data_IF_298882461641
#
_entry.id   IF_298882461641
#
_cell.length_a   1.000
_cell.length_b   1.000
_cell.length_c   1.000
_cell.angle_alpha   90.00
_cell.angle_beta   90.00
_cell.angle_gamma   90.00
#
_symmetry.space_group_name_H-M   'P 1'
#
loop_
_entity.id
_entity.type
_entity.pdbx_description
1 polymer ?
#
# COMPACT_ATOMS: atom_id res chain seq x y z
N UNK A 1 -14.70 0.69 -12.51
CA UNK A 1 -13.17 1.43 -11.66
C UNK A 1 -12.76 3.09 -11.58
N UNK A 2 -12.51 3.31 -10.72
CA UNK A 2 -12.37 4.92 -10.13
C UNK A 2 -11.49 6.19 -11.37
N UNK A 3 -10.43 5.11 -11.68
CA UNK A 3 -9.58 5.61 -12.65
C UNK A 3 -8.96 4.82 -13.79
N UNK A 4 -9.19 4.78 -15.04
CA UNK A 4 -8.52 4.41 -15.80
C UNK A 4 -7.53 5.16 -17.16
N UNK A 5 -6.60 4.10 -17.06
CA UNK A 5 -4.94 4.76 -18.29
C UNK A 5 -4.88 4.13 -19.05
N UNK A 6 -5.08 4.59 -20.11
CA UNK A 6 -5.76 4.11 -21.34
C UNK A 6 -4.85 4.65 -22.28
N UNK A 7 -3.76 4.10 -23.20
CA UNK A 7 -3.26 5.28 -24.74
C UNK A 7 -2.52 6.52 -24.00
N UNK A 8 -1.78 6.61 -23.30
CA UNK A 8 -1.35 7.68 -22.53
C UNK A 8 -2.51 8.52 -22.05
N UNK A 9 -3.66 8.18 -21.88
CA UNK A 9 -4.64 9.05 -21.21
C UNK A 9 -4.97 8.89 -19.80
N UNK A 10 -5.22 9.47 -18.90
CA UNK A 10 -6.08 9.29 -17.74
C UNK A 10 -7.07 9.43 -17.71
N UNK A 11 -8.33 8.32 -17.14
CA UNK A 11 -9.65 9.04 -17.39
C UNK A 11 -9.75 8.93 -15.62
N UNK A 12 -11.17 9.62 -14.88
CA UNK A 12 -11.25 9.55 -13.88
C UNK A 12 -12.33 9.73 -13.90
N UNK A 13 -13.21 8.68 -13.18
CA UNK A 13 -14.86 8.95 -12.65
C UNK A 13 -14.93 9.54 -11.07
N UNK A 14 -15.34 11.09 -11.51
CA UNK A 14 -15.90 11.86 -10.76
C UNK A 14 -16.89 11.60 -9.74
N UNK A 15 -17.65 10.68 -10.11
CA UNK A 15 -18.98 10.04 -9.72
C UNK A 15 -18.23 9.10 -8.49
N UNK A 16 -16.84 8.74 -8.72
CA UNK A 16 -16.22 7.85 -7.30
C UNK A 16 -16.03 8.58 -6.40
N UNK A 17 -15.50 10.18 -6.44
CA UNK A 17 -15.32 10.92 -5.82
C UNK A 17 -16.09 12.04 -4.88
N UNK A 18 -17.00 12.02 -4.93
CA UNK A 18 -18.19 12.86 -3.93
C UNK A 18 -17.89 13.16 -2.45
N UNK A 19 -17.48 12.05 -1.84
CA UNK A 19 -17.03 11.92 -0.49
C UNK A 19 -18.04 10.85 0.03
N UNK A 20 -17.47 10.33 1.30
CA UNK A 20 -17.79 9.02 1.83
C UNK A 20 -19.50 8.88 2.13
N UNK A 21 -20.07 10.14 2.37
CA UNK A 21 -21.30 10.20 2.48
C UNK A 21 -22.60 10.51 1.19
N UNK A 22 -21.66 10.11 0.06
CA UNK A 22 -22.58 10.31 -0.88
C UNK A 22 -23.84 9.50 -1.25
N UNK A 23 -25.21 9.61 -1.23
CA UNK A 23 -26.29 8.72 -1.17
C UNK A 23 -25.99 7.64 -2.53
N UNK A 24 -25.18 7.39 -3.76
CA UNK A 24 -25.41 6.69 -4.58
C UNK A 24 -24.58 5.38 -3.57
N UNK A 25 -23.83 5.84 -3.14
CA UNK A 25 -22.50 4.72 -2.68
C UNK A 25 -23.47 3.86 -1.76
N UNK A 26 -24.34 4.48 -1.16
CA UNK A 26 -25.44 3.65 -0.01
C UNK A 26 -26.35 3.03 -0.95
N UNK A 27 -26.97 3.37 -1.82
CA UNK A 27 -27.97 2.70 -3.35
C UNK A 27 -27.28 1.64 -3.51
N UNK A 28 -26.55 1.66 -4.20
CA UNK A 28 -25.02 0.99 -4.71
C UNK A 28 -24.34 -0.55 -3.74
N UNK A 29 -25.21 0.01 -2.48
CA UNK A 29 -24.43 -1.07 -1.35
C UNK A 29 -23.12 -1.15 -1.32
N UNK A 30 -22.13 0.16 -2.02
CA UNK A 30 -20.54 -0.05 -1.61
C UNK A 30 -20.14 0.02 -0.36
N UNK A 31 -19.35 -1.07 0.15
CA UNK A 31 -18.95 -1.53 1.52
C UNK A 31 -18.71 0.08 2.39
N UNK A 32 -18.34 0.32 3.36
CA UNK A 32 -18.15 1.72 4.22
C UNK A 32 -17.03 1.65 3.77
N UNK A 33 -15.94 0.67 4.11
CA UNK A 33 -14.63 0.73 3.88
C UNK A 33 -13.95 1.10 2.74
N UNK A 34 -14.92 1.30 1.39
CA UNK A 34 -14.42 1.50 0.20
C UNK A 34 -14.44 3.02 0.03
N UNK A 35 -16.13 2.99 0.49
CA UNK A 35 -16.35 4.11 0.17
C UNK A 35 -15.57 5.77 0.85
N UNK A 36 -15.19 5.23 2.14
CA UNK A 36 -14.41 6.45 2.73
C UNK A 36 -13.23 6.42 2.26
N UNK A 37 -12.72 6.11 0.75
CA UNK A 37 -11.71 6.31 0.03
C UNK A 37 -12.41 7.36 -1.08
N UNK A 38 -13.37 7.47 -1.47
CA UNK A 38 -14.03 8.14 -2.47
C UNK A 38 -14.34 9.45 -2.26
N UNK A 39 -13.24 10.63 -2.16
CA UNK A 39 -13.11 11.76 -1.52
C UNK A 39 -12.09 12.30 -2.79
N UNK A 40 -12.49 13.49 -2.95
CA UNK A 40 -11.47 14.18 -4.35
C UNK A 40 -9.88 14.59 -3.46
N UNK A 41 -9.75 14.10 -2.62
CA UNK A 41 -8.10 14.57 -1.97
C UNK A 41 -7.60 13.31 -1.37
N UNK A 42 -8.00 11.76 -2.07
CA UNK A 42 -7.43 10.83 -2.64
C UNK A 42 -6.84 10.73 -4.21
N UNK A 43 -7.50 11.17 -4.95
CA UNK A 43 -7.59 11.36 -6.63
C UNK A 43 -5.69 10.84 -6.47
N UNK A 44 -5.12 12.04 -6.20
CA UNK A 44 -3.69 11.73 -6.77
C UNK A 44 -2.93 10.95 -6.00
N UNK A 45 -3.28 10.07 -4.87
CA UNK A 45 -2.76 8.83 -4.92
C UNK A 45 -3.32 7.77 -6.06
N UNK A 46 -4.44 7.73 -5.83
CA UNK A 46 -5.01 6.53 -6.80
C UNK A 46 -4.82 6.35 -8.07
N UNK A 47 -4.50 7.64 -8.71
CA UNK A 47 -3.81 7.86 -10.07
C UNK A 47 -2.27 7.52 -10.39
N UNK A 48 -1.94 8.34 -8.88
CA UNK A 48 -0.06 7.85 -9.09
C UNK A 48 0.05 6.49 -9.14
N UNK A 49 -0.75 5.54 -7.72
CA UNK A 49 -0.81 4.04 -7.75
C UNK A 49 -0.83 3.40 -8.87
N UNK A 50 -2.33 3.41 -9.47
CA UNK A 50 -2.43 3.09 -10.85
C UNK A 50 -1.89 3.21 -11.94
N UNK A 51 -1.33 4.26 -12.00
CA UNK A 51 0.16 4.47 -13.22
C UNK A 51 1.11 4.04 -12.86
N UNK A 52 1.20 3.86 -11.34
CA UNK A 52 2.82 3.21 -11.32
C UNK A 52 2.93 1.78 -11.47
N UNK A 53 1.80 0.94 -11.06
CA UNK A 53 1.11 -0.21 -10.65
C UNK A 53 1.27 -0.82 -12.43
N UNK A 54 0.69 -0.51 -13.25
CA UNK A 54 0.61 -0.55 -14.72
C UNK A 54 1.50 -0.44 -15.27
N UNK A 55 2.66 0.61 -15.24
CA UNK A 55 3.70 0.81 -16.07
C UNK A 55 4.81 -0.50 -15.47
N UNK A 56 5.09 -0.57 -14.22
CA UNK A 56 5.69 -1.58 -13.63
C UNK A 56 5.29 -2.82 -13.18
N UNK A 57 4.13 -3.31 -13.66
CA UNK A 57 3.73 -4.71 -13.36
C UNK A 57 4.41 -5.74 -13.59
N UNK A 58 5.44 -5.82 -14.42
CA UNK A 58 6.14 -6.89 -14.88
C UNK A 58 7.26 -7.20 -13.71
N UNK A 59 7.38 -5.92 -12.57
CA UNK A 59 8.24 -6.34 -12.16
C UNK A 59 8.00 -6.19 -10.42
N UNK A 60 6.37 -6.61 -10.42
CA UNK A 60 5.94 -6.17 -8.98
C UNK A 60 5.26 -7.46 -8.71
N UNK A 61 5.71 -8.49 -9.65
CA UNK A 61 4.64 -9.75 -9.33
C UNK A 61 5.77 -10.64 -8.16
N UNK A 62 5.57 -10.74 -6.67
CA UNK A 62 5.93 -11.51 -5.66
C UNK A 62 5.19 -12.52 -5.69
N UNK A 63 6.00 -13.89 -4.86
CA UNK A 63 5.79 -15.37 -4.67
C UNK A 63 5.55 -15.33 -3.19
N UNK A 64 5.66 -14.61 -2.39
CA UNK A 64 5.91 -14.99 -1.20
C UNK A 64 4.90 -13.73 -0.20
N UNK A 65 4.57 -13.57 0.58
CA UNK A 65 4.08 -12.17 1.58
C UNK A 65 5.06 -10.94 1.54
N UNK A 66 6.50 -11.55 2.13
CA UNK A 66 6.69 -10.21 1.96
C UNK A 66 7.28 -10.00 0.66
N UNK A 67 7.62 -10.69 -0.79
CA UNK A 67 7.97 -9.98 -1.77
C UNK A 67 6.36 -8.83 -1.98
N UNK A 68 5.57 -9.18 -2.15
CA UNK A 68 4.18 -8.75 -2.24
C UNK A 68 4.04 -7.44 -1.41
N UNK A 69 4.33 -7.97 -0.13
CA UNK A 69 4.56 -6.47 0.96
C UNK A 69 5.85 -5.16 0.43
N UNK A 70 7.05 -5.75 -0.05
CA UNK A 70 7.87 -4.81 -0.41
C UNK A 70 7.22 -4.50 -2.56
N UNK A 71 6.80 -5.27 -2.91
CA UNK A 71 6.40 -4.73 -4.42
C UNK A 71 5.53 -3.23 -4.36
N UNK A 72 4.43 -3.88 -3.24
CA UNK A 72 3.72 -2.76 -3.01
C UNK A 72 4.47 -1.83 -2.14
N UNK A 73 5.38 -2.02 -1.44
CA UNK A 73 5.71 -0.66 -0.54
C UNK A 73 7.14 0.18 -1.45
N UNK A 74 7.20 -0.65 -2.49
CA UNK A 74 8.03 0.02 -4.11
C UNK A 74 7.01 1.37 -4.05
N UNK A 75 5.79 0.50 -4.50
CA UNK A 75 4.64 1.68 -5.27
C UNK A 75 4.45 2.81 -4.32
N UNK A 76 3.84 2.71 -2.84
CA UNK A 76 4.25 3.49 -1.84
C UNK A 76 5.33 4.55 -1.85
N UNK A 77 6.86 4.14 -1.81
CA UNK A 77 7.47 4.89 -1.62
C UNK A 77 8.03 5.91 -2.90
N UNK A 78 7.59 5.38 -4.16
CA UNK A 78 7.43 6.05 -5.39
C UNK A 78 6.78 7.32 -5.44
N UNK A 79 5.30 6.76 -4.66
CA UNK A 79 4.68 7.97 -5.02
C UNK A 79 4.79 9.38 -3.97
N UNK A 80 5.73 8.58 -2.78
CA UNK A 80 5.73 9.60 -2.15
C UNK A 80 7.36 10.96 -2.01
N UNK A 81 7.70 9.58 -3.24
CA UNK A 81 9.17 10.86 -3.80
C UNK A 81 8.24 11.89 -5.09
N UNK A 82 7.68 11.82 -5.40
CA UNK A 82 7.24 11.94 -6.90
C UNK A 82 5.94 13.57 -5.93
N UNK A 83 5.30 13.12 -4.69
CA UNK A 83 4.63 14.29 -4.22
C UNK A 83 4.81 14.13 -2.92
N UNK A 84 5.81 14.71 -2.45
CA UNK A 84 6.40 14.61 -1.12
C UNK A 84 5.46 15.82 -0.05
N UNK A 85 4.81 16.57 -0.67
CA UNK A 85 4.05 16.95 0.01
C UNK A 85 2.57 16.32 0.73
N UNK A 86 2.15 15.70 0.31
CA UNK A 86 1.19 14.63 0.91
C UNK A 86 1.68 13.66 1.56
N UNK A 87 0.29 14.12 2.57
CA UNK A 87 0.40 13.26 3.62
C UNK A 87 0.49 11.79 3.77
N UNK A 88 0.93 11.31 4.89
CA UNK A 88 0.72 9.55 5.10
C UNK A 88 -0.41 9.09 4.67
N UNK A 89 -1.45 9.84 6.19
CA UNK A 89 -2.37 9.33 5.74
C UNK A 89 -3.81 9.50 4.75
N UNK A 90 -3.34 10.91 3.54
CA UNK A 90 -3.38 10.31 2.44
C UNK A 90 -3.24 9.93 1.78
N UNK A 91 -1.81 9.23 1.24
CA UNK A 91 -0.75 8.38 0.51
C UNK A 91 -1.46 7.15 1.27
N UNK A 92 -1.78 6.28 2.27
CA UNK A 92 -2.27 4.84 2.18
C UNK A 92 -3.42 4.85 2.58
N UNK A 93 -4.03 6.12 2.38
CA UNK A 93 -5.59 5.90 2.92
C UNK A 93 -6.43 5.23 3.74
N UNK A 94 -5.62 5.66 4.82
CA UNK A 94 -5.84 5.56 6.25
C UNK A 94 -6.86 7.25 7.27
N UNK A 95 -7.00 6.75 8.06
CA UNK A 95 -7.81 7.54 9.02
C UNK A 95 -6.18 8.13 9.69
N UNK A 96 -6.22 9.22 10.54
CA UNK A 96 -4.95 9.64 11.12
C UNK A 96 -5.13 8.72 12.82
N UNK A 97 -6.01 7.93 12.89
CA UNK A 97 -5.75 7.01 13.88
C UNK A 97 -5.30 6.12 13.60
N UNK A 98 -5.60 5.26 12.18
CA UNK A 98 -4.90 4.22 11.69
C UNK A 98 -3.59 4.55 11.05
N UNK A 99 -3.19 5.64 11.09
CA UNK A 99 -1.76 5.65 10.35
C UNK A 99 -1.23 5.68 12.02
N UNK A 100 -1.84 6.44 13.30
CA UNK A 100 -1.27 6.67 14.73
C UNK A 100 -0.67 4.83 15.13
N UNK A 101 -1.64 4.39 14.58
CA UNK A 101 -1.61 3.18 14.99
C UNK A 101 -0.30 2.10 14.12
N UNK A 102 -0.44 2.55 13.08
CA UNK A 102 0.82 1.60 12.72
C UNK A 102 2.09 1.77 12.86
N UNK A 103 2.26 3.39 13.03
CA UNK A 103 3.40 3.81 13.91
C UNK A 103 3.67 3.25 15.37
N UNK A 104 2.44 3.04 15.98
CA UNK A 104 2.77 2.66 17.62
C UNK A 104 3.10 1.07 17.31
N UNK A 105 2.46 0.14 16.33
CA UNK A 105 2.34 -1.02 16.56
C UNK A 105 3.33 -2.04 15.31
N UNK A 106 4.08 -1.01 14.60
CA UNK A 106 5.15 -1.87 13.46
C UNK A 106 5.68 -3.14 14.01
N UNK A 107 6.67 -2.88 15.49
CA UNK A 107 7.19 -3.66 15.94
C UNK A 107 6.38 -4.94 16.14
N UNK A 108 5.00 -4.87 16.82
CA UNK A 108 4.31 -6.27 17.28
C UNK A 108 3.80 -6.42 15.91
N UNK A 109 3.63 -5.56 14.72
CA UNK A 109 2.77 -6.66 13.87
C UNK A 109 3.83 -7.51 12.95
N UNK A 110 5.08 -6.88 12.78
CA UNK A 110 6.44 -7.33 12.44
C UNK A 110 6.52 -8.64 13.06
N UNK A 111 6.40 -8.79 14.60
CA UNK A 111 6.73 -9.82 15.38
C UNK A 111 5.59 -11.05 15.45
N UNK A 112 4.60 -10.42 15.04
CA UNK A 112 3.13 -11.49 14.73
C UNK A 112 3.56 -11.94 13.53
N UNK A 113 3.85 -11.16 12.06
CA UNK A 113 4.10 -11.92 10.99
C UNK A 113 5.17 -13.06 10.92
N UNK A 114 6.48 -12.85 11.66
CA UNK A 114 6.97 -13.72 12.22
C UNK A 114 7.07 -14.92 12.71
N UNK A 115 6.19 -15.00 14.00
CA UNK A 115 5.77 -15.33 14.89
C UNK A 115 4.57 -16.93 14.27
N UNK A 116 4.15 -16.61 13.61
CA UNK A 116 3.36 -17.09 12.41
C UNK A 116 4.01 -17.59 10.81
N UNK A 117 4.85 -17.50 10.71
CA UNK A 117 5.59 -18.05 9.95
C UNK A 117 4.74 -17.48 8.13
N UNK A 118 4.38 -16.21 8.39
CA UNK A 118 3.63 -15.68 7.12
C UNK A 118 4.83 -14.72 6.39
N UNK A 119 5.75 -14.33 6.70
CA UNK A 119 6.50 -13.85 5.65
C UNK A 119 7.13 -14.71 4.54
N UNK A 120 7.18 -15.79 4.62
CA UNK A 120 8.14 -16.48 3.35
C UNK A 120 6.79 -17.04 3.04
N UNK A 121 5.45 -17.25 3.45
CA UNK A 121 4.66 -17.99 2.86
C UNK A 121 3.84 -17.31 1.95
N UNK A 122 4.12 -18.89 0.26
CA UNK A 122 2.98 -18.70 -0.79
C UNK A 122 1.77 -18.81 -0.69
N UNK A 123 1.04 -18.80 0.70
CA UNK A 123 -0.28 -19.09 0.95
C UNK A 123 -1.22 -17.82 0.73
N UNK A 124 -1.38 -17.45 -0.48
CA UNK A 124 -2.32 -15.94 -0.64
C UNK A 124 -3.21 -15.48 0.17
N UNK A 125 -4.02 -16.43 0.56
CA UNK A 125 -5.06 -16.64 1.22
C UNK A 125 -5.10 -16.35 2.80
N UNK A 126 -4.19 -16.89 3.02
CA UNK A 126 -3.58 -16.54 4.87
C UNK A 126 -2.94 -15.50 5.15
N UNK A 127 -2.44 -14.39 4.07
CA UNK A 127 -2.28 -13.29 4.35
C UNK A 127 -2.67 -12.23 3.53
N UNK A 128 -3.93 -12.24 2.68
CA UNK A 128 -4.37 -11.23 1.50
C UNK A 128 -5.24 -9.94 2.31
N UNK A 129 -5.60 -10.99 3.88
CA UNK A 129 -5.78 -8.94 4.70
C UNK A 129 -5.33 -8.54 5.11
N UNK A 130 -3.98 -8.59 5.03
CA UNK A 130 -2.96 -7.70 5.99
C UNK A 130 -2.56 -6.96 4.00
N UNK A 131 -2.88 -6.82 3.02
CA UNK A 131 -2.99 -7.05 1.68
C UNK A 131 -3.68 -5.79 0.79
N UNK A 132 -5.04 -6.69 1.12
CA UNK A 132 -6.43 -6.03 0.69
C UNK A 132 -7.09 -4.57 1.35
N UNK A 133 -7.98 -4.16 0.67
CA UNK A 133 -9.14 -3.38 1.42
C UNK A 133 -9.83 -4.20 2.10
N UNK A 134 -10.08 -3.68 3.27
CA UNK A 134 -11.12 -4.40 4.24
C UNK A 134 -11.61 -2.83 5.47
N UNK A 135 -12.22 -3.51 6.68
CA UNK A 135 -12.77 -2.78 7.36
C UNK A 135 -11.17 -2.31 8.64
N UNK A 136 -10.68 -3.63 8.88
CA UNK A 136 -9.50 -3.44 9.56
C UNK A 136 -8.80 -5.40 9.33
N UNK A 137 -7.35 -5.12 10.03
CA UNK A 137 -6.64 -6.46 9.53
C UNK A 137 -7.60 -7.84 10.59
N UNK A 138 -8.16 -8.33 9.85
CA UNK A 138 -9.20 -9.30 10.83
C UNK A 138 -8.76 -10.28 11.68
N UNK A 139 -7.30 -10.45 12.10
CA UNK A 139 -6.55 -10.98 13.25
C UNK A 139 -5.83 -10.12 14.31
N UNK A 140 -6.09 -9.02 14.02
CA UNK A 140 -5.53 -7.64 14.74
C UNK A 140 -6.79 -6.71 15.28
N UNK A 141 -6.32 -5.85 16.44
CA UNK A 141 -7.60 -4.47 17.00
C UNK A 141 -8.23 -4.14 15.82
N UNK A 142 -9.47 -3.87 16.43
CA UNK A 142 -10.34 -2.96 15.38
C UNK A 142 -9.16 -1.62 14.61
N UNK A 143 -8.91 -1.23 15.11
CA UNK A 143 -8.50 0.13 15.17
C UNK A 143 -7.04 0.20 14.02
N UNK A 144 -6.71 -1.40 13.78
CA UNK A 144 -5.48 -2.34 12.78
C UNK A 144 -6.36 -1.74 11.36
N UNK A 145 -5.51 -0.93 10.68
CA UNK A 145 -5.90 -1.15 9.02
C UNK A 145 -5.65 -2.14 8.53
N UNK A 146 -6.75 -2.68 7.41
CA UNK A 146 -6.77 -3.80 7.26
C UNK A 146 -5.46 -4.18 6.02
N UNK A 147 -4.53 -2.80 5.11
CA UNK A 147 -3.80 -2.85 4.30
C UNK A 147 -2.36 -2.13 5.01
N UNK A 148 -2.29 -3.05 6.52
CA UNK A 148 -0.90 -2.58 7.07
C UNK A 148 -0.05 -3.42 6.50
N UNK A 149 0.18 -4.62 5.88
CA UNK A 149 1.35 -5.14 5.20
C UNK A 149 1.76 -4.19 3.99
N UNK A 150 1.19 -3.53 3.26
CA UNK A 150 1.39 -2.20 2.59
C UNK A 150 2.77 -0.95 2.95
N UNK A 151 1.87 -1.07 4.28
CA UNK A 151 2.80 0.38 5.41
C UNK A 151 4.30 -0.32 5.82
N UNK A 152 4.38 -1.84 5.92
CA UNK A 152 5.47 -2.40 6.57
C UNK A 152 6.50 -2.66 4.94
N UNK A 153 5.96 -2.71 4.19
CA UNK A 153 6.76 -3.28 2.53
C UNK A 153 7.41 -1.64 2.31
N UNK A 154 6.31 -0.25 2.15
CA UNK A 154 7.19 0.77 2.69
C UNK A 154 7.98 1.24 3.50
N UNK A 155 8.02 0.85 4.60
CA UNK A 155 9.24 0.69 5.77
C UNK A 155 10.27 0.34 5.40
N UNK A 156 10.22 -0.88 4.82
CA UNK A 156 11.29 -1.66 4.39
C UNK A 156 11.76 -1.47 3.24
N UNK A 157 11.12 -0.36 2.12
CA UNK A 157 11.88 -0.17 1.27
C UNK A 157 12.16 1.16 1.08
N UNK A 158 11.96 2.08 2.57
CA UNK A 158 12.13 3.48 2.90
C UNK A 158 13.73 3.31 3.40
N UNK A 159 13.73 1.89 4.58
CA UNK A 159 15.04 1.93 4.94
C UNK A 159 16.14 1.70 4.33
N UNK A 160 15.49 0.50 3.20
CA UNK A 160 16.84 0.59 1.74
C UNK A 160 17.16 1.57 1.41
N UNK A 161 16.33 2.18 0.76
CA UNK A 161 16.44 3.56 -0.40
C UNK A 161 17.65 4.42 0.78
N UNK A 162 17.29 4.47 1.80
CA UNK A 162 17.77 5.71 2.93
C UNK A 162 19.47 5.33 3.09
N UNK A 163 19.70 3.71 2.80
CA UNK A 163 21.34 2.97 3.12
C UNK A 163 21.77 3.13 1.61
N UNK A 164 20.79 3.01 0.80
CA UNK A 164 21.84 2.75 -1.05
C UNK A 164 21.55 3.81 -1.23
N UNK A 165 21.59 5.35 -1.66
CA UNK A 165 21.57 6.37 -1.82
C UNK A 165 21.68 6.77 -3.23
N UNK A 166 22.38 5.58 -3.87
CA UNK A 166 22.55 5.37 -5.52
C UNK A 166 21.70 4.64 -6.44
N UNK A 167 21.00 4.22 -5.50
CA UNK A 167 19.73 3.57 -6.59
C UNK A 167 18.46 4.91 -6.88
N UNK A 168 18.51 4.54 -7.83
CA UNK A 168 17.37 5.67 -8.62
C UNK A 168 15.90 4.78 -8.22
N UNK A 169 15.04 6.07 -8.73
CA UNK A 169 13.56 5.07 -8.60
C UNK A 169 13.19 3.90 -9.44
N UNK A 170 14.02 4.53 -10.91
CA UNK A 170 13.61 3.49 -11.59
C UNK A 170 14.52 1.94 -11.46
N UNK A 171 15.56 2.05 -11.07
CA UNK A 171 16.12 1.04 -10.58
C UNK A 171 15.77 0.38 -9.39
N UNK A 172 15.00 0.85 -8.57
CA UNK A 172 14.43 0.00 -7.64
C UNK A 172 12.61 -0.54 -7.99
N UNK A 173 12.15 0.18 -8.77
CA UNK A 173 11.19 -0.50 -9.28
C UNK A 173 11.38 -1.70 -10.32
N UNK A 174 12.56 -1.58 -11.06
CA UNK A 174 12.61 -2.51 -12.06
C UNK A 174 13.45 -3.82 -11.04
N UNK A 175 13.94 -3.75 -9.67
CA UNK A 175 14.28 -4.46 -9.05
C UNK A 175 13.66 -5.64 -8.83
N UNK A 176 13.66 -7.21 -9.10
CA UNK A 176 12.89 -7.90 -8.88
C UNK A 176 13.28 -9.30 -7.54
N UNK A 177 14.51 -8.50 -7.12
CA UNK A 177 15.15 -9.29 -5.88
C UNK A 177 14.93 -8.59 -4.61
N UNK A 178 13.36 -9.16 -4.16
CA UNK A 178 13.03 -8.75 -2.95
C UNK A 178 13.35 -8.94 -2.41
N UNK A 179 14.25 -9.99 -2.13
CA UNK A 179 15.17 -10.82 -0.85
C UNK A 179 16.37 -9.39 -0.34
N UNK A 180 17.33 -9.76 -2.04
CA UNK A 180 18.27 -8.47 -1.83
C UNK A 180 17.68 -7.17 -1.34
N UNK A 181 17.30 -6.38 -1.52
CA UNK A 181 15.80 -5.44 -1.31
C UNK A 181 15.84 -5.36 0.53
N UNK A 182 14.91 -7.00 0.76
CA UNK A 182 15.05 -6.88 2.49
C UNK A 182 16.28 -7.03 3.29
N UNK A 183 17.26 -7.60 2.39
CA UNK A 183 18.49 -8.27 3.34
C UNK A 183 19.31 -6.76 3.59
N UNK A 184 19.32 -5.95 2.49
CA UNK A 184 20.00 -4.28 2.25
C UNK A 184 19.16 -3.59 3.19
N UNK A 185 17.96 -3.63 3.25
CA UNK A 185 17.47 -2.36 3.89
C UNK A 185 17.67 -2.75 5.19
N UNK A 186 18.21 -3.50 6.31
CA UNK A 186 18.10 -4.15 7.42
C UNK A 186 17.43 -3.73 7.94
N UNK A 187 16.01 -3.83 8.04
CA UNK A 187 14.47 -3.73 8.38
C UNK A 187 14.58 -4.27 9.80
N UNK A 188 14.65 -3.69 10.96
CA UNK A 188 14.24 -4.68 12.33
C UNK A 188 13.66 -3.59 13.08
N UNK A 189 12.26 -3.80 13.35
CA UNK A 189 11.47 -2.68 14.25
C UNK A 189 11.30 -2.72 15.73
#
# INVERSE_FOLDING_TARGET
EPIIIKNNNIIIGIDMFYGKNYKAYQQLKIPQYLSKSYDKKYITPIVFREFITQKFAPFLAGKTMLDNMISLGKVEYFIEAVTPQLQDSIRFQFTTSQMNWCYGHERAFWKHLTIKGLLFSNDYHAYKRFLQPGPFASSMERESPARIGIYIGYRIVKDFMDKNTEVSLNELMTNTDFTAIFKASKYNP
#
